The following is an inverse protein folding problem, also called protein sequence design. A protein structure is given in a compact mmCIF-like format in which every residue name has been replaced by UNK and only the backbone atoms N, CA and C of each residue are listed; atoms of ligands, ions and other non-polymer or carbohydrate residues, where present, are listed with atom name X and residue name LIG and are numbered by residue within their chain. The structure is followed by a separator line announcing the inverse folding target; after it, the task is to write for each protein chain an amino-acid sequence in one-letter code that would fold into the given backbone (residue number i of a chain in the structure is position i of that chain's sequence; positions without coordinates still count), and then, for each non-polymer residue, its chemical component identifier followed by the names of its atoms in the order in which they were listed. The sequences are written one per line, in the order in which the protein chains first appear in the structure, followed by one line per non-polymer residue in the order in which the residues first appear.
data_IF_516128090645
#
_entry.id   IF_516128090645
#
_cell.length_a   1.000
_cell.length_b   1.000
_cell.length_c   1.000
_cell.angle_alpha   90.00
_cell.angle_beta   90.00
_cell.angle_gamma   90.00
#
_symmetry.space_group_name_H-M   'P 1'
#
loop_
_entity.id
_entity.type
_entity.pdbx_description
1 polymer ?
#
# COMPACT_ATOMS: atom_id res chain seq x y z
N UNK A 1 6.94 27.01 15.89
CA UNK A 1 6.25 26.25 15.77
C UNK A 1 5.89 26.01 13.91
N UNK A 2 6.44 24.79 13.69
CA UNK A 2 6.25 24.45 12.24
C UNK A 2 4.87 24.53 11.90
N UNK A 3 4.71 25.25 10.70
CA UNK A 3 2.79 25.31 9.84
C UNK A 3 3.12 24.03 9.24
N UNK A 4 1.46 23.63 9.32
CA UNK A 4 1.63 22.73 8.20
C UNK A 4 2.01 22.89 6.54
N UNK A 5 2.79 22.30 5.94
CA UNK A 5 3.11 22.53 4.46
C UNK A 5 2.24 21.86 3.88
N UNK A 6 2.35 22.90 2.58
CA UNK A 6 0.89 22.72 1.24
C UNK A 6 1.09 21.17 1.01
N UNK A 7 2.74 20.56 1.19
CA UNK A 7 2.97 19.02 0.41
C UNK A 7 2.47 18.27 1.71
N UNK A 8 2.07 18.57 2.97
CA UNK A 8 1.40 17.52 3.72
C UNK A 8 -0.34 17.52 3.66
N UNK A 9 -0.24 18.73 3.04
CA UNK A 9 -1.73 18.93 3.25
C UNK A 9 -2.33 17.66 1.71
N UNK A 10 -1.11 17.70 0.58
CA UNK A 10 -1.38 17.19 -0.64
C UNK A 10 -1.04 15.36 -0.15
N UNK A 11 -0.40 14.93 0.86
CA UNK A 11 -0.47 13.89 1.19
C UNK A 11 -1.61 12.81 1.54
N UNK A 12 -2.34 13.91 1.99
CA UNK A 12 -4.08 13.41 3.06
C UNK A 12 -4.81 12.77 1.70
N UNK A 13 -5.07 13.11 0.59
CA UNK A 13 -5.90 12.70 -0.45
C UNK A 13 -5.68 11.45 -1.29
N UNK A 14 -3.83 11.45 -1.25
CA UNK A 14 -3.69 10.44 -1.78
C UNK A 14 -3.04 9.74 -1.29
N UNK A 15 -3.30 9.16 0.27
CA UNK A 15 -3.26 8.42 1.13
C UNK A 15 -4.75 7.85 1.21
N UNK A 16 -5.46 8.49 0.90
CA UNK A 16 -6.50 7.73 1.31
C UNK A 16 -7.39 7.36 -0.20
N UNK A 17 -7.07 8.04 -1.02
CA UNK A 17 -7.58 7.33 -2.49
C UNK A 17 -6.33 5.83 -2.38
N UNK A 18 -5.41 5.57 -2.08
CA UNK A 18 -4.42 4.44 -1.96
C UNK A 18 -5.05 2.95 -1.14
N UNK A 19 -6.15 3.67 -0.12
CA UNK A 19 -6.62 3.08 0.88
C UNK A 19 -8.01 2.18 0.53
N UNK A 20 -8.47 3.35 -0.37
CA UNK A 20 -9.82 3.10 -0.84
C UNK A 20 -10.16 1.82 -1.20
N UNK A 21 -9.39 0.95 -1.99
CA UNK A 21 -9.48 -0.31 -2.76
C UNK A 21 -10.08 -1.79 -1.16
N UNK A 22 -9.19 -1.05 -0.07
CA UNK A 22 -8.96 -2.37 1.02
C UNK A 22 -9.97 -1.77 2.06
N UNK A 23 -10.50 -0.67 1.89
CA UNK A 23 -11.66 -0.06 2.44
C UNK A 23 -13.07 -0.49 1.62
N UNK A 24 -12.92 -0.29 0.69
CA UNK A 24 -14.28 -0.26 -0.31
C UNK A 24 -14.38 -2.31 -0.14
N UNK A 25 -12.98 -3.55 0.06
CA UNK A 25 -13.35 -4.81 0.33
C UNK A 25 -13.98 -5.05 1.86
N UNK A 26 -13.61 -4.10 2.66
CA UNK A 26 -13.90 -4.65 4.17
C UNK A 26 -15.24 -4.03 4.29
N UNK A 27 -15.92 -2.80 3.73
CA UNK A 27 -17.19 -2.66 3.99
C UNK A 27 -18.47 -2.79 2.91
N UNK A 28 -17.89 -3.59 2.04
CA UNK A 28 -18.60 -4.84 0.84
C UNK A 28 -19.81 -5.33 1.59
N UNK A 29 -21.12 -5.05 1.44
CA UNK A 29 -21.99 -5.81 1.90
C UNK A 29 -22.26 -6.78 1.23
N UNK A 30 -21.51 -7.59 -0.27
CA UNK A 30 -21.36 -8.50 -0.78
C UNK A 30 -20.50 -9.44 -0.60
N UNK A 31 -19.29 -9.56 -0.02
CA UNK A 31 -18.39 -10.20 0.70
C UNK A 31 -19.23 -10.81 1.87
N UNK A 32 -18.98 -11.85 2.90
CA UNK A 32 -19.62 -12.49 4.11
C UNK A 32 -17.79 -13.09 4.40
N UNK A 33 -17.72 -12.70 5.65
CA UNK A 33 -16.96 -13.65 6.55
C UNK A 33 -15.38 -13.35 6.36
N UNK A 34 -15.23 -14.78 6.17
CA UNK A 34 -13.96 -14.94 5.97
C UNK A 34 -13.70 -14.28 4.14
N UNK A 35 -14.21 -13.96 3.46
CA UNK A 35 -14.06 -13.48 2.32
C UNK A 35 -13.87 -11.88 1.72
N UNK A 36 -13.95 -11.28 3.09
CA UNK A 36 -13.63 -9.68 3.04
C UNK A 36 -12.11 -9.80 3.62
N UNK A 37 -11.75 -10.76 4.02
CA UNK A 37 -10.00 -10.74 4.75
C UNK A 37 -9.45 -11.27 3.24
N UNK A 38 -9.66 -12.39 2.78
CA UNK A 38 -9.44 -12.33 1.53
C UNK A 38 -9.01 -11.68 0.45
N UNK A 39 -10.31 -10.62 0.40
CA UNK A 39 -10.15 -9.94 -0.93
C UNK A 39 -9.41 -8.58 -0.22
N UNK A 40 -9.20 -8.34 1.16
CA UNK A 40 -8.64 -7.34 1.38
C UNK A 40 -6.48 -7.62 1.52
N UNK A 41 -6.92 -9.00 1.55
CA UNK A 41 -5.45 -9.38 2.14
C UNK A 41 -4.65 -9.30 0.43
N UNK A 42 -5.44 -9.94 -0.42
CA UNK A 42 -5.40 -9.82 -1.56
C UNK A 42 -5.21 -8.26 -2.05
N UNK A 43 -5.79 -7.75 -1.54
CA UNK A 43 -5.60 -5.90 -2.50
C UNK A 43 -4.54 -4.97 -2.02
N UNK A 44 -3.72 -5.52 -0.25
CA UNK A 44 -3.03 -5.15 -0.14
C UNK A 44 -1.59 -5.75 -0.84
N UNK A 45 -1.68 -6.89 -0.64
CA UNK A 45 -0.43 -8.06 -1.28
C UNK A 45 -0.21 -7.27 -2.63
N UNK A 46 -1.29 -7.23 -3.37
CA UNK A 46 -0.71 -6.85 -5.29
C UNK A 46 -0.52 -5.40 -4.73
N UNK A 47 -0.66 -3.84 -3.75
CA UNK A 47 -0.35 -2.97 -3.91
C UNK A 47 1.51 -2.97 -3.12
N UNK A 48 2.02 -3.88 -3.10
CA UNK A 48 2.99 -3.81 -2.52
C UNK A 48 4.10 -5.18 -3.55
N UNK A 49 3.46 -5.50 -4.17
CA UNK A 49 4.47 -6.66 -4.80
C UNK A 49 5.06 -6.16 -6.09
N UNK A 50 4.79 -4.91 -6.38
CA UNK A 50 5.75 -4.41 -7.57
C UNK A 50 7.23 -3.40 -6.31
N UNK A 51 6.82 -3.15 -5.29
CA UNK A 51 8.06 -2.98 -3.93
C UNK A 51 8.98 -4.49 -3.84
N UNK A 52 7.91 -5.03 -3.53
CA UNK A 52 8.44 -6.55 -3.22
C UNK A 52 9.60 -7.41 -4.13
N UNK A 53 8.69 -7.07 -5.66
CA UNK A 53 10.32 -7.95 -6.76
C UNK A 53 10.86 -6.59 -6.66
N UNK A 54 10.90 -5.48 -6.76
CA UNK A 54 12.03 -4.09 -6.74
C UNK A 54 13.11 -4.86 -5.39
N UNK A 55 12.51 -4.96 -4.57
CA UNK A 55 13.25 -4.81 -3.46
C UNK A 55 14.00 -6.39 -3.61
N UNK A 56 13.56 -7.39 -3.80
CA UNK A 56 14.36 -8.59 -4.00
C UNK A 56 14.85 -9.15 -5.00
N UNK A 57 14.50 -8.21 -6.02
CA UNK A 57 15.66 -8.67 -7.30
C UNK A 57 16.37 -7.41 -7.27
N UNK A 58 16.46 -6.56 -7.25
CA UNK A 58 16.98 -5.30 -7.51
C UNK A 58 17.95 -4.85 -6.31
N UNK A 59 17.31 -5.10 -5.02
CA UNK A 59 18.55 -4.74 -4.14
C UNK A 59 18.88 -5.63 -3.59
N UNK A 60 18.47 -6.85 -3.42
CA UNK A 60 18.64 -7.83 -2.69
C UNK A 60 19.82 -8.52 -3.45
N UNK A 61 20.14 -8.06 -4.75
CA UNK A 61 20.62 -9.31 -6.04
C UNK A 61 21.95 -8.13 -5.77
N UNK A 62 22.06 -6.79 -5.22
CA UNK A 62 23.07 -5.86 -5.30
C UNK A 62 23.85 -6.16 -4.32
N UNK A 63 25.32 -6.61 -4.69
CA UNK A 63 26.25 -6.81 -3.23
C UNK A 63 26.58 -5.49 -2.80
N UNK A 64 26.59 -5.36 -1.01
CA UNK A 64 27.27 -4.93 -0.43
C UNK A 64 28.73 -4.16 -0.41
N UNK A 65 28.75 -3.43 -1.92
CA UNK A 65 30.21 -3.21 -2.42
C UNK A 65 30.29 -2.11 -3.48
N UNK A 66 29.18 -1.06 -3.17
CA UNK A 66 29.20 -0.26 -4.09
C UNK A 66 28.73 1.02 -2.77
N UNK A 67 30.02 1.96 -2.62
CA UNK A 67 30.25 2.67 -1.13
C UNK A 67 30.26 3.85 -2.41
#
# INVERSE_FOLDING_TARGET
MGGISIWQILIIPVFIIWMLPWILALVSKKAKGAQKVIWFLMSFFISWIGYFVYYFVVIKELPENNT
#
